data_IF_611075243786
#
_entry.id   IF_611075243786
#
_cell.length_a   1.000
_cell.length_b   1.000
_cell.length_c   1.000
_cell.angle_alpha   90.00
_cell.angle_beta   90.00
_cell.angle_gamma   90.00
#
_symmetry.space_group_name_H-M   'P 1'
#
loop_
_entity.id
_entity.type
_entity.pdbx_description
1 polymer ?
#
# COMPACT_ATOMS: atom_id res chain seq x y z
N UNK A 1 24.42 17.33 8.18
CA UNK A 1 23.73 16.52 7.67
C UNK A 1 23.11 17.90 7.16
N UNK A 2 22.85 17.69 5.35
CA UNK A 2 22.23 18.95 4.71
C UNK A 2 20.59 18.63 4.79
N UNK A 3 19.25 19.60 4.92
CA UNK A 3 18.06 19.18 5.18
C UNK A 3 17.98 19.27 3.62
N UNK A 4 16.74 18.72 3.00
CA UNK A 4 16.40 18.70 1.80
C UNK A 4 15.72 20.05 1.58
N UNK A 5 15.35 20.59 0.35
CA UNK A 5 14.94 22.06 0.25
C UNK A 5 13.77 21.37 -0.94
N UNK A 6 13.65 20.42 -1.08
CA UNK A 6 12.60 20.51 -2.35
C UNK A 6 11.92 19.42 -1.96
N UNK A 7 10.93 19.60 -1.95
CA UNK A 7 9.53 18.75 -1.70
C UNK A 7 9.08 17.83 -3.22
N UNK A 8 8.67 16.33 -2.73
CA UNK A 8 8.39 15.65 -3.65
C UNK A 8 7.11 15.43 -3.16
N UNK A 9 6.22 15.29 -4.15
CA UNK A 9 4.71 14.75 -4.70
C UNK A 9 4.33 13.42 -4.76
N UNK A 10 3.85 13.21 -4.19
CA UNK A 10 2.96 11.30 -4.94
C UNK A 10 2.70 10.95 -6.25
N UNK A 11 2.14 12.27 -6.59
CA UNK A 11 1.65 12.81 -8.11
C UNK A 11 2.62 12.85 -8.80
N UNK A 12 4.15 12.63 -8.69
CA UNK A 12 5.18 12.56 -9.12
C UNK A 12 5.34 11.27 -9.72
N UNK A 13 4.52 10.25 -9.45
CA UNK A 13 5.12 8.84 -9.10
C UNK A 13 4.08 7.97 -9.85
N UNK A 14 4.49 6.96 -9.54
CA UNK A 14 4.03 5.12 -10.67
C UNK A 14 3.68 4.19 -9.46
N UNK A 15 2.43 3.86 -9.50
CA UNK A 15 1.86 2.79 -8.68
C UNK A 15 2.11 1.53 -9.20
N UNK A 16 2.87 0.76 -8.94
CA UNK A 16 2.91 -0.70 -9.35
C UNK A 16 2.12 -1.90 -8.21
N UNK A 17 1.38 -2.24 -8.58
CA UNK A 17 0.71 -3.63 -7.95
C UNK A 17 1.23 -4.87 -8.75
N UNK A 18 1.46 -5.68 -7.13
CA UNK A 18 2.56 -7.32 -7.98
C UNK A 18 1.40 -8.16 -6.64
N UNK A 19 1.55 -9.02 -7.83
CA UNK A 19 0.66 -10.41 -7.24
C UNK A 19 1.65 -11.33 -6.52
N UNK A 20 1.62 -12.45 -5.73
CA UNK A 20 2.40 -13.62 -4.89
C UNK A 20 2.69 -14.52 -5.71
N UNK A 21 2.71 -14.75 -7.64
CA UNK A 21 3.57 -15.44 -8.23
C UNK A 21 5.20 -15.42 -7.87
N UNK A 22 5.71 -16.53 -8.16
CA UNK A 22 7.24 -16.90 -8.24
C UNK A 22 7.70 -15.93 -9.46
N UNK A 23 7.21 -15.35 -10.76
CA UNK A 23 7.33 -14.58 -11.41
C UNK A 23 6.32 -13.66 -11.26
N UNK A 24 6.58 -12.32 -10.34
CA UNK A 24 5.18 -11.72 -9.81
C UNK A 24 4.33 -11.47 -11.05
N UNK A 25 3.24 -11.12 -11.27
CA UNK A 25 2.49 -10.22 -12.43
C UNK A 25 2.70 -9.06 -11.84
N UNK A 26 2.42 -8.02 -12.59
CA UNK A 26 2.76 -6.96 -12.23
C UNK A 26 1.24 -5.77 -13.04
N UNK A 27 1.15 -4.56 -12.71
CA UNK A 27 0.05 -3.85 -13.11
C UNK A 27 0.39 -2.48 -12.63
N UNK A 28 1.27 -2.00 -13.49
CA UNK A 28 0.84 -0.33 -13.23
C UNK A 28 -0.47 0.54 -13.23
N UNK A 29 -0.96 1.08 -11.83
CA UNK A 29 -2.05 1.81 -11.98
C UNK A 29 -1.50 3.13 -12.55
N UNK A 30 -2.54 3.90 -13.46
CA UNK A 30 -2.88 5.24 -13.89
C UNK A 30 -2.98 6.10 -12.31
N UNK A 31 -2.11 6.91 -11.90
CA UNK A 31 -2.26 7.93 -10.78
C UNK A 31 -2.51 9.15 -11.59
N UNK A 32 -3.76 9.36 -11.95
CA UNK A 32 -3.47 10.61 -12.86
C UNK A 32 -3.95 11.85 -11.70
N UNK A 33 -4.49 11.51 -10.89
CA UNK A 33 -5.08 12.43 -9.30
C UNK A 33 -5.74 11.42 -7.97
N UNK A 34 -4.35 10.96 -7.62
CA UNK A 34 -4.60 10.21 -7.03
C UNK A 34 -4.05 11.08 -5.21
N UNK A 35 -4.81 10.69 -4.32
CA UNK A 35 -4.93 11.24 -2.82
C UNK A 35 -4.38 9.84 -2.32
N UNK A 36 -3.16 9.15 -2.40
CA UNK A 36 -2.36 8.22 -1.61
C UNK A 36 -2.19 8.86 -0.37
N UNK A 37 -2.85 8.21 0.69
CA UNK A 37 -2.40 8.13 2.03
C UNK A 37 -1.98 7.06 3.10
N UNK A 38 -1.34 7.31 3.56
CA UNK A 38 -0.31 5.74 4.48
C UNK A 38 -0.71 6.28 5.49
N UNK A 39 -1.33 5.80 6.60
CA UNK A 39 -1.38 6.00 7.79
C UNK A 39 -0.86 4.85 9.00
N UNK A 40 -0.46 5.29 9.87
CA UNK A 40 -0.31 4.51 11.06
C UNK A 40 0.94 3.68 11.37
N UNK A 41 2.18 4.01 10.38
CA UNK A 41 3.33 3.73 10.02
C UNK A 41 4.28 4.06 11.55
N UNK A 42 5.15 4.08 11.97
CA UNK A 42 6.38 3.82 12.55
C UNK A 42 6.07 3.21 14.03
N UNK A 43 6.04 4.03 15.27
CA UNK A 43 6.12 3.49 16.48
C UNK A 43 4.35 4.05 17.01
N UNK A 44 3.51 4.21 16.09
CA UNK A 44 2.36 4.30 16.33
C UNK A 44 1.72 2.94 16.31
N UNK A 45 2.38 1.77 15.58
CA UNK A 45 2.10 0.82 15.56
C UNK A 45 1.53 -0.14 16.47
N UNK A 46 1.84 0.32 17.66
CA UNK A 46 1.51 0.15 19.12
C UNK A 46 1.63 0.68 20.06
N UNK A 47 0.42 1.64 20.30
CA UNK A 47 0.02 2.51 21.19
C UNK A 47 0.60 1.73 22.29
N UNK A 48 1.32 2.72 23.57
CA UNK A 48 1.86 2.40 24.85
C UNK A 48 -0.15 2.26 26.06
N UNK A 49 0.34 1.11 26.59
CA UNK A 49 -0.73 1.26 27.55
C UNK A 49 0.20 1.38 28.78
N UNK A 50 -0.30 2.27 29.47
CA UNK A 50 0.05 2.94 30.89
C UNK A 50 -0.46 2.41 32.07
N UNK A 51 0.20 1.64 32.85
CA UNK A 51 -0.29 0.26 34.08
C UNK A 51 -0.14 1.92 35.13
N UNK A 52 -1.12 2.05 36.10
CA UNK A 52 -1.08 3.11 36.92
C UNK A 52 -1.51 2.41 38.41
N UNK A 53 -1.17 2.91 39.26
CA UNK A 53 -1.19 2.74 40.78
C UNK A 53 -1.88 4.18 41.45
N UNK A 54 -2.38 4.57 41.97
CA UNK A 54 -3.12 5.57 42.81
C UNK A 54 -2.59 7.12 41.80
N UNK A 55 -2.75 6.40 40.58
CA UNK A 55 -2.39 7.85 40.04
C UNK A 55 -0.91 8.10 39.47
N UNK A 56 -0.37 7.12 39.84
CA UNK A 56 1.43 7.31 39.46
C UNK A 56 1.21 6.23 38.48
N UNK A 57 2.00 6.67 37.34
CA UNK A 57 2.43 5.50 36.46
C UNK A 57 3.85 4.47 36.58
N UNK A 58 3.15 3.09 36.79
CA UNK A 58 3.95 2.14 37.45
C UNK A 58 4.43 1.40 36.35
N UNK A 59 4.23 1.37 35.18
CA UNK A 59 4.65 0.40 34.31
C UNK A 59 3.76 1.24 33.03
N UNK A 60 4.95 1.05 31.87
CA UNK A 60 4.54 1.02 30.64
C UNK A 60 4.53 -0.02 29.37
N UNK A 61 4.00 -0.51 29.01
CA UNK A 61 3.77 -1.89 28.00
C UNK A 61 3.48 -1.68 26.53
N UNK A 62 3.54 -2.11 25.79
CA UNK A 62 2.60 -1.96 24.21
C UNK A 62 1.62 -2.69 24.36
N UNK A 63 0.35 -1.84 23.70
CA UNK A 63 -0.48 -2.08 23.64
C UNK A 63 -0.69 -3.76 22.18
N UNK A 64 -1.83 -4.13 21.86
CA UNK A 64 -1.96 -5.23 20.48
C UNK A 64 -1.37 -4.36 19.44
N UNK A 65 -0.59 -5.14 18.42
CA UNK A 65 -0.25 -4.29 17.24
C UNK A 65 -1.46 -3.82 16.61
N UNK A 66 -1.36 -2.23 16.05
CA UNK A 66 -2.35 -1.85 14.95
C UNK A 66 -1.01 -2.05 13.83
N UNK A 67 -2.25 -2.22 12.25
CA UNK A 67 -1.47 -2.42 11.50
C UNK A 67 -1.65 -0.71 10.68
N UNK A 68 -0.76 -0.79 9.86
CA UNK A 68 -0.50 0.42 8.78
C UNK A 68 -1.92 0.53 7.59
N UNK A 69 -2.26 1.37 7.35
CA UNK A 69 -3.94 1.08 6.80
C UNK A 69 -3.02 2.71 5.46
N UNK A 70 -3.39 1.75 3.93
CA UNK A 70 -3.43 2.58 2.82
C UNK A 70 -4.49 3.11 2.17
N UNK A 71 -4.55 4.49 2.09
CA UNK A 71 -6.18 4.83 1.28
C UNK A 71 -5.22 5.30 -0.25
N UNK A 72 -6.04 5.12 -1.77
CA UNK A 72 -6.13 5.40 -2.89
C UNK A 72 -6.90 6.02 -3.50
N UNK A 73 -6.72 6.68 -4.60
CA UNK A 73 -7.76 7.23 -5.59
C UNK A 73 -7.47 7.50 -6.82
N UNK A 74 -7.77 6.79 -7.75
CA UNK A 74 -7.32 7.07 -9.29
C UNK A 74 -8.46 6.99 -10.39
N UNK A 75 -7.90 7.54 -11.26
CA UNK A 75 -9.39 7.46 -12.44
C UNK A 75 -8.89 5.82 -13.40
N UNK A 76 -10.48 6.22 -13.92
CA UNK A 76 -10.91 4.42 -14.11
C UNK A 76 -10.71 4.83 -15.38
N UNK A 77 -9.88 4.35 -16.36
CA UNK A 77 -9.40 4.56 -17.20
C UNK A 77 -10.55 3.49 -18.20
N UNK A 78 -10.78 2.31 -17.96
CA UNK A 78 -11.82 1.21 -18.40
C UNK A 78 -11.88 0.32 -17.59
N UNK A 79 -12.90 -0.85 -17.82
CA UNK A 79 -13.88 -1.68 -16.99
C UNK A 79 -13.59 -2.94 -18.02
N UNK A 80 -13.57 -3.88 -16.89
CA UNK A 80 -13.16 -5.67 -17.30
C UNK A 80 -14.21 -5.74 -17.86
N UNK A 81 -13.72 -6.47 -19.84
CA UNK A 81 -14.16 -6.92 -20.51
C UNK A 81 -13.89 -8.52 -21.23
N UNK A 82 -12.73 -8.92 -20.58
CA UNK A 82 -12.13 -9.67 -20.71
C UNK A 82 -11.39 -9.87 -21.49
N UNK A 83 -10.68 -8.79 -21.89
CA UNK A 83 -9.40 -8.74 -22.55
C UNK A 83 -8.59 -7.70 -22.77
N UNK A 84 -8.82 -6.47 -22.23
CA UNK A 84 -7.50 -5.30 -21.51
C UNK A 84 -7.38 -5.48 -19.99
N UNK A 85 -6.29 -5.66 -19.89
CA UNK A 85 -5.78 -5.60 -18.12
C UNK A 85 -6.46 -4.46 -17.55
N UNK A 86 -6.98 -4.20 -16.36
CA UNK A 86 -7.81 -3.57 -16.15
C UNK A 86 -7.14 -3.27 -13.93
N UNK A 87 -7.40 -2.49 -13.57
CA UNK A 87 -7.46 -2.24 -12.11
C UNK A 87 -8.00 -2.81 -11.34
N UNK A 88 -9.81 -2.82 -11.38
CA UNK A 88 -10.68 -3.54 -10.97
C UNK A 88 -10.44 -5.27 -11.29
N UNK A 89 -9.74 -5.98 -12.16
CA UNK A 89 -9.45 -7.11 -12.66
C UNK A 89 -8.20 -7.50 -11.78
N UNK A 90 -7.20 -6.44 -11.56
CA UNK A 90 -6.39 -6.98 -10.60
C UNK A 90 -6.92 -7.22 -9.61
N UNK A 91 -7.55 -6.12 -8.51
CA UNK A 91 -7.78 -6.22 -7.26
C UNK A 91 -8.82 -7.62 -7.04
N UNK A 92 -9.86 -7.54 -8.15
CA UNK A 92 -10.86 -8.50 -7.84
C UNK A 92 -10.47 -10.44 -8.78
N UNK A 93 -9.16 -10.12 -8.73
CA UNK A 93 -8.64 -11.67 -9.50
C UNK A 93 -9.08 -11.99 -10.42
N UNK A 94 -9.78 -11.30 -11.82
CA UNK A 94 -10.84 -11.55 -12.91
C UNK A 94 -9.72 -11.31 -14.17
N UNK A 95 -10.92 -11.71 -14.97
CA UNK A 95 -10.43 -11.23 -16.56
C UNK A 95 -8.97 -11.88 -16.88
N UNK A 96 -7.77 -10.98 -17.04
CA UNK A 96 -6.53 -11.44 -17.48
C UNK A 96 -5.94 -11.70 -16.05
N UNK A 97 -6.43 -11.05 -14.86
CA UNK A 97 -5.59 -11.79 -13.50
C UNK A 97 -6.14 -12.77 -12.76
N UNK A 98 -6.76 -13.41 -13.40
CA UNK A 98 -7.76 -14.58 -12.99
C UNK A 98 -6.62 -15.51 -12.04
N UNK A 99 -5.24 -15.85 -12.89
CA UNK A 99 -4.44 -17.02 -12.11
C UNK A 99 -3.27 -16.12 -11.13
N UNK A 100 -4.10 -14.82 -10.61
CA UNK A 100 -2.91 -14.25 -10.09
C UNK A 100 -3.06 -15.19 -8.26
N UNK A 101 -1.68 -15.07 -8.20
CA UNK A 101 -1.67 -15.87 -6.63
C UNK A 101 -1.53 -14.74 -5.58
N UNK A 102 -1.74 -15.10 -4.58
CA UNK A 102 -1.97 -14.06 -3.57
C UNK A 102 -0.27 -14.14 -2.66
N UNK A 103 0.01 -12.91 -2.21
CA UNK A 103 1.48 -12.67 -1.49
C UNK A 103 1.26 -13.62 -0.06
N UNK A 104 0.04 -13.58 0.38
CA UNK A 104 0.45 -14.73 1.91
C UNK A 104 0.80 -16.23 1.20
N UNK A 105 0.64 -16.34 0.03
CA UNK A 105 0.74 -17.98 -0.54
C UNK A 105 0.21 -18.78 -1.69
N UNK A 106 0.04 -19.29 -2.52
CA UNK A 106 -1.10 -20.08 -3.66
C UNK A 106 -2.50 -20.42 -2.91
N UNK A 107 -2.19 -21.01 -1.86
CA UNK A 107 -3.80 -21.41 -0.75
C UNK A 107 -4.01 -20.34 0.06
N UNK A 108 -3.81 -19.30 0.41
CA UNK A 108 -3.87 -18.39 1.20
C UNK A 108 -5.73 -18.35 0.90
N UNK A 109 -6.32 -18.31 2.46
CA UNK A 109 -7.61 -17.80 2.15
C UNK A 109 -7.95 -16.01 1.56
N UNK A 110 -6.93 -15.56 1.47
CA UNK A 110 -7.43 -14.18 1.72
C UNK A 110 -6.01 -14.01 0.55
N UNK A 111 -6.83 -13.11 -0.30
CA UNK A 111 -6.23 -12.36 -1.69
C UNK A 111 -5.58 -11.30 -0.76
N UNK A 112 -3.95 -11.15 -1.10
CA UNK A 112 -3.36 -9.78 -0.49
C UNK A 112 -2.27 -9.67 -1.95
N UNK A 113 -1.91 -8.55 -2.12
CA UNK A 113 -0.91 -7.37 -2.92
C UNK A 113 -0.07 -6.96 -2.59
N UNK A 114 0.84 -6.63 -2.95
CA UNK A 114 2.32 -5.73 -2.50
C UNK A 114 2.27 -4.65 -3.58
N UNK A 115 1.99 -3.50 -3.13
CA UNK A 115 2.09 -2.09 -3.84
C UNK A 115 3.10 -1.35 -3.62
N UNK A 116 3.60 -0.79 -4.81
CA UNK A 116 4.97 -0.57 -4.66
C UNK A 116 4.90 0.98 -6.00
N UNK A 117 5.27 2.28 -5.04
CA UNK A 117 4.99 3.80 -4.80
C UNK A 117 6.34 4.07 -5.50
N UNK A 118 7.04 4.34 -6.72
CA UNK A 118 8.11 5.29 -7.09
C UNK A 118 8.02 6.42 -7.61
N UNK A 119 8.34 7.34 -6.52
CA UNK A 119 8.18 8.84 -6.71
C UNK A 119 9.77 9.38 -7.30
N UNK A 120 9.23 10.07 -8.58
CA UNK A 120 10.29 10.81 -9.38
C UNK A 120 11.41 11.53 -8.37
N UNK A 121 12.70 11.43 -8.34
CA UNK A 121 13.82 11.81 -7.22
C UNK A 121 14.41 12.68 -8.70
N UNK A 122 15.22 11.68 -9.30
CA UNK A 122 16.03 12.21 -10.66
C UNK A 122 16.00 13.35 -11.08
N UNK A 123 14.26 13.61 -11.83
CA UNK A 123 13.97 15.04 -12.27
C UNK A 123 14.27 16.22 -11.20
N UNK A 124 14.36 15.88 -9.95
CA UNK A 124 14.41 16.72 -9.04
C UNK A 124 15.41 17.01 -8.32
N UNK A 125 16.44 16.15 -8.99
CA UNK A 125 17.89 16.46 -8.45
C UNK A 125 18.91 15.36 -7.78
N UNK A 126 17.92 14.61 -7.21
CA UNK A 126 18.00 13.21 -6.50
C UNK A 126 19.37 12.34 -7.21
N UNK A 127 19.34 11.68 -6.79
CA UNK A 127 20.45 10.21 -7.34
C UNK A 127 19.97 9.17 -7.89
N UNK A 128 18.57 9.17 -7.11
CA UNK A 128 18.11 7.86 -7.67
C UNK A 128 16.34 7.94 -7.40
N UNK A 129 15.65 7.42 -7.86
CA UNK A 129 14.13 7.34 -6.96
C UNK A 129 13.77 7.17 -6.29
N UNK A 130 12.37 7.65 -5.44
CA UNK A 130 12.42 6.72 -3.52
C UNK A 130 11.30 6.30 -3.91
N UNK A 131 11.42 5.21 -3.66
CA UNK A 131 10.59 3.88 -3.36
C UNK A 131 9.88 3.27 -2.16
N UNK A 132 8.62 3.51 -2.39
CA UNK A 132 7.96 3.45 -1.27
C UNK A 132 6.78 1.41 -1.31
N UNK A 133 7.87 0.54 -1.01
CA UNK A 133 6.99 -0.60 -0.87
C UNK A 133 5.94 -0.76 0.21
N UNK A 134 4.92 -1.12 -0.02
CA UNK A 134 4.16 -1.47 0.77
C UNK A 134 3.39 -2.96 0.66
N UNK A 135 3.69 -3.52 1.79
CA UNK A 135 4.08 -4.88 1.43
C UNK A 135 2.50 -5.81 2.03
N UNK A 136 2.09 -7.14 1.74
CA UNK A 136 1.18 -8.09 2.34
C UNK A 136 -0.39 -6.70 2.71
N UNK A 137 -0.66 -6.14 1.33
CA UNK A 137 -1.95 -5.45 1.26
C UNK A 137 -2.83 -6.05 1.20
N UNK A 138 -3.90 -5.64 2.14
CA UNK A 138 -5.33 -6.63 1.55
C UNK A 138 -6.65 -5.49 2.23
N UNK A 139 -7.18 -5.08 0.70
CA UNK A 139 -8.21 -4.26 0.88
C UNK A 139 -9.02 -4.21 -0.40
N UNK A 140 -10.17 -3.11 0.28
CA UNK A 140 -11.21 -3.56 -0.88
C UNK A 140 -11.06 -2.10 -1.83
N UNK A 141 -12.12 -2.29 -3.31
CA UNK A 141 -12.28 -1.46 -4.08
C UNK A 141 -13.74 -0.68 -3.95
N UNK A 142 -13.98 0.32 -4.11
CA UNK A 142 -14.76 1.65 -4.08
C UNK A 142 -15.21 1.82 -5.87
N UNK A 143 -16.41 1.95 -6.72
CA UNK A 143 -16.27 2.47 -7.83
C UNK A 143 -17.42 3.49 -7.41
N UNK A 144 -16.94 4.86 -8.14
CA UNK A 144 -17.75 6.32 -7.81
C UNK A 144 -18.06 6.33 -9.29
N UNK A 145 -18.87 7.37 -9.13
CA UNK A 145 -19.61 8.13 -10.72
C UNK A 145 -19.11 9.59 -10.51
N UNK A 146 -18.39 9.71 -11.93
CA UNK A 146 -17.75 11.10 -11.61
C UNK A 146 -17.37 11.27 -13.22
N UNK A 147 -16.65 12.40 -13.64
CA UNK A 147 -16.38 12.86 -14.57
C UNK A 147 -14.79 13.42 -14.24
N UNK A 148 -13.66 12.44 -14.66
CA UNK A 148 -14.07 10.46 -14.84
C UNK A 148 -14.51 9.88 -13.36
N UNK A 149 -15.37 9.03 -13.52
CA UNK A 149 -15.19 7.92 -13.20
C UNK A 149 -14.12 7.74 -12.07
N UNK A 150 -13.85 7.57 -11.00
CA UNK A 150 -13.31 6.95 -9.90
C UNK A 150 -13.29 5.71 -9.14
N UNK A 151 -11.75 5.05 -8.86
CA UNK A 151 -11.45 4.08 -8.44
C UNK A 151 -10.80 4.14 -6.91
N UNK A 152 -11.86 4.04 -5.95
CA UNK A 152 -11.19 4.40 -4.98
C UNK A 152 -10.58 2.79 -3.98
N UNK A 153 -9.67 2.62 -3.81
CA UNK A 153 -8.57 1.62 -2.65
C UNK A 153 -9.03 1.80 -1.64
N UNK A 154 -8.45 0.67 -0.66
CA UNK A 154 -8.48 1.13 0.41
C UNK A 154 -8.23 -0.29 1.34
N UNK A 155 -7.17 -0.09 2.32
CA UNK A 155 -7.00 -1.52 3.27
C UNK A 155 -6.07 -1.34 4.06
N UNK A 156 -5.43 -2.49 4.64
CA UNK A 156 -4.10 -2.79 5.31
C UNK A 156 -3.42 -3.51 5.11
N UNK A 157 -2.21 -2.97 5.76
CA UNK A 157 -1.06 -3.88 5.35
C UNK A 157 -0.28 -4.41 6.26
N UNK A 158 -0.42 -6.19 6.18
CA UNK A 158 -0.66 -7.42 7.31
C UNK A 158 1.25 -7.17 7.41
N UNK A 159 1.96 -7.21 8.34
CA UNK A 159 3.11 -7.54 8.43
C UNK A 159 3.07 -8.64 9.27
N UNK A 160 3.73 -9.76 8.13
CA UNK A 160 3.75 -11.54 8.23
C UNK A 160 5.44 -11.70 9.06
N UNK A 161 5.98 -10.52 9.22
CA UNK A 161 6.84 -10.82 10.21
C UNK A 161 7.18 -11.78 10.83
N UNK A 162 8.02 -12.63 11.20
CA UNK A 162 8.93 -14.19 11.84
C UNK A 162 8.49 -13.43 13.63
N UNK A 163 7.78 -12.29 13.84
CA UNK A 163 7.97 -11.15 15.54
C UNK A 163 9.53 -10.17 14.90
N UNK A 164 10.20 -10.21 14.63
CA UNK A 164 10.70 -9.01 14.34
C UNK A 164 10.08 -7.89 13.83
N UNK A 165 10.15 -7.02 14.03
CA UNK A 165 9.53 -5.88 13.69
C UNK A 165 10.39 -4.93 12.63
N UNK A 166 9.66 -5.60 11.34
CA UNK A 166 10.24 -5.47 9.65
C UNK A 166 9.05 -5.14 9.67
N UNK A 167 8.76 -3.47 9.00
CA UNK A 167 7.75 -3.25 8.89
C UNK A 167 7.52 -3.43 7.45
N UNK A 168 5.95 -3.56 6.93
CA UNK A 168 5.52 -3.90 5.45
C UNK A 168 5.61 -2.73 4.68
N UNK A 169 6.23 -1.73 4.95
CA UNK A 169 6.51 -0.30 4.39
C UNK A 169 8.17 -0.32 4.84
N UNK A 170 8.54 0.12 3.46
CA UNK A 170 10.18 0.17 3.64
C UNK A 170 9.97 1.30 2.50
N UNK A 171 10.78 2.49 2.79
CA UNK A 171 11.38 3.81 1.68
C UNK A 171 12.34 3.60 1.78
N UNK A 172 13.06 3.39 0.56
CA UNK A 172 14.09 3.52 0.14
C UNK A 172 14.74 4.72 -1.18
#
# INVERSE_FOLDING_TARGET
MAVSTVTKHFTDGTLVLSDGTGVAVTFSMPLTVGDVTIDGVGQKMREPVVYQTRGVAHSIRHAARAFATVSLTAHIADYSDGTDATAIDFFLKSGSFASNASVFGANAEVYGLDLILTIEGTDHGDSADHVISMLNFVGTIGIAEGEPNTLSVSGTLYDMGDGTLTNSLTIT
#
